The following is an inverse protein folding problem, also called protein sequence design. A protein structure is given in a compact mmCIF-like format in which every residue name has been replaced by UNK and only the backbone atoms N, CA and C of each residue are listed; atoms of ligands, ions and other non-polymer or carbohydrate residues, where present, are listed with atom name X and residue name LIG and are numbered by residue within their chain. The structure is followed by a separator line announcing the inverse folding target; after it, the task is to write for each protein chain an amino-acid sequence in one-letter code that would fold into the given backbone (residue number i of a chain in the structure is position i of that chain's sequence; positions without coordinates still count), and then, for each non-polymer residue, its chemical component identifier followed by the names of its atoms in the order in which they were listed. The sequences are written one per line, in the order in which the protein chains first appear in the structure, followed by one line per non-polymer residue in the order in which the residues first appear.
data_IF_173777044420
#
_entry.id   IF_173777044420
#
_cell.length_a   1.000
_cell.length_b   1.000
_cell.length_c   1.000
_cell.angle_alpha   90.00
_cell.angle_beta   90.00
_cell.angle_gamma   90.00
#
_symmetry.space_group_name_H-M   'P 1'
#
loop_
_entity.id
_entity.type
_entity.pdbx_description
1 polymer ?
#
# COMPACT_ATOMS: atom_id res chain seq x y z
N UNK A 1 106.03 7.61 12.30
CA UNK A 1 105.05 6.88 11.18
C UNK A 1 104.55 5.34 11.98
N UNK A 2 103.65 5.12 11.45
CA UNK A 2 102.22 4.16 11.54
C UNK A 2 101.07 4.54 10.85
N UNK A 3 100.58 4.20 9.24
CA UNK A 3 99.29 3.50 9.02
C UNK A 3 98.28 4.14 8.87
N UNK A 4 97.92 4.77 8.13
CA UNK A 4 96.49 5.39 7.65
C UNK A 4 95.35 4.29 7.30
N UNK A 5 94.84 4.08 8.05
CA UNK A 5 93.82 3.10 7.67
C UNK A 5 92.64 3.67 6.83
N UNK A 6 92.18 3.15 5.53
CA UNK A 6 91.42 3.77 5.04
C UNK A 6 89.88 2.90 5.57
N UNK A 7 88.64 3.52 5.27
CA UNK A 7 87.17 2.41 5.70
C UNK A 7 86.42 3.28 4.85
N UNK A 8 86.08 3.35 4.02
CA UNK A 8 84.73 2.50 3.28
C UNK A 8 83.56 3.35 3.48
N UNK A 9 82.90 3.70 2.63
CA UNK A 9 81.31 3.92 2.33
C UNK A 9 80.56 3.18 3.25
N UNK A 10 79.32 3.83 4.08
CA UNK A 10 78.84 3.42 4.64
C UNK A 10 77.31 2.92 3.63
N UNK A 11 77.69 1.71 3.76
CA UNK A 11 76.18 1.37 2.46
C UNK A 11 74.91 1.40 3.12
N UNK A 12 73.63 1.89 2.54
CA UNK A 12 72.17 1.66 3.24
C UNK A 12 72.31 0.40 3.54
N UNK A 13 71.07 -0.03 4.23
CA UNK A 13 70.48 -1.66 4.46
C UNK A 13 69.88 -1.54 3.28
N UNK A 14 69.28 -3.01 2.98
CA UNK A 14 68.44 -3.23 1.80
C UNK A 14 67.01 -3.22 2.58
N UNK A 15 65.67 -2.37 1.72
CA UNK A 15 64.51 -2.36 2.42
C UNK A 15 64.22 -3.99 2.22
N UNK A 16 64.21 -4.92 3.31
CA UNK A 16 63.98 -6.40 2.94
C UNK A 16 62.61 -6.81 2.29
N UNK A 17 62.91 -7.74 1.25
CA UNK A 17 61.53 -8.51 0.38
C UNK A 17 60.64 -8.67 1.58
N UNK A 18 60.15 -8.77 2.71
CA UNK A 18 59.12 -8.95 3.92
C UNK A 18 57.95 -7.75 3.91
N UNK A 19 58.96 -6.40 3.78
CA UNK A 19 58.03 -5.16 3.59
C UNK A 19 57.45 -4.99 2.38
N UNK A 20 58.66 -5.39 1.46
CA UNK A 20 57.53 -5.11 0.05
C UNK A 20 56.27 -6.52 -0.36
N UNK A 21 56.44 -7.14 0.52
CA UNK A 21 55.15 -8.22 0.67
C UNK A 21 54.29 -8.04 1.22
N UNK A 22 54.62 -7.22 2.58
CA UNK A 22 53.41 -6.38 3.51
C UNK A 22 52.46 -5.46 2.76
N UNK A 23 53.47 -4.72 2.06
CA UNK A 23 52.95 -3.20 1.39
C UNK A 23 51.83 -3.70 -0.09
N UNK A 24 52.37 -5.11 -0.74
CA UNK A 24 51.61 -5.98 -1.88
C UNK A 24 50.26 -6.34 -1.32
N UNK A 25 50.26 -7.05 0.07
CA UNK A 25 49.26 -7.67 0.69
C UNK A 25 47.76 -6.55 0.84
N UNK A 26 48.41 -5.49 1.57
CA UNK A 26 48.12 -3.87 2.12
C UNK A 26 46.81 -3.11 0.95
N UNK A 27 48.09 -3.32 -0.16
CA UNK A 27 46.88 -3.03 -2.11
C UNK A 27 46.50 -4.07 -2.61
N UNK A 28 46.31 -4.84 -2.39
CA UNK A 28 46.08 -6.21 -3.14
C UNK A 28 44.38 -6.42 -2.06
N UNK A 29 44.34 -6.40 -1.04
CA UNK A 29 43.14 -6.49 -0.42
C UNK A 29 41.49 -5.16 -1.02
N UNK A 30 41.95 -4.14 -0.82
CA UNK A 30 41.07 -3.45 -1.06
C UNK A 30 40.86 -2.95 -2.50
N UNK A 31 41.97 -3.64 -3.62
CA UNK A 31 42.15 -3.28 -4.95
C UNK A 31 40.91 -4.75 -5.18
N UNK A 32 40.79 -5.77 -4.54
CA UNK A 32 40.25 -7.24 -4.47
C UNK A 32 38.69 -6.94 -4.14
N UNK A 33 38.73 -6.04 -2.59
CA UNK A 33 37.41 -5.58 -2.19
C UNK A 33 36.79 -4.64 -3.36
N UNK A 34 37.87 -3.55 -3.69
CA UNK A 34 36.94 -2.63 -5.17
C UNK A 34 36.07 -3.44 -6.15
N UNK A 35 37.61 -4.01 -6.92
CA UNK A 35 36.77 -5.03 -8.12
C UNK A 35 35.35 -5.70 -7.52
N UNK A 36 35.46 -6.63 -6.58
CA UNK A 36 34.23 -7.35 -6.11
C UNK A 36 33.37 -6.18 -5.82
N UNK A 37 33.38 -5.34 -5.42
CA UNK A 37 32.00 -4.53 -4.90
C UNK A 37 31.55 -3.90 -6.40
N UNK A 38 32.37 -3.91 -7.33
CA UNK A 38 32.08 -3.02 -8.37
C UNK A 38 31.83 -4.31 -9.58
N UNK A 39 32.16 -5.18 -9.52
CA UNK A 39 31.26 -6.82 -10.11
C UNK A 39 29.89 -6.95 -9.09
N UNK A 40 29.64 -7.03 -7.87
CA UNK A 40 28.68 -7.28 -7.47
C UNK A 40 27.36 -5.69 -7.95
N UNK A 41 28.04 -4.40 -8.42
CA UNK A 41 27.12 -3.75 -8.87
C UNK A 41 26.63 -3.35 -10.04
N UNK A 42 27.05 -4.39 -10.55
CA UNK A 42 27.17 -4.98 -12.23
C UNK A 42 26.34 -6.08 -12.32
N UNK A 43 26.75 -6.70 -11.39
CA UNK A 43 25.60 -8.32 -11.60
C UNK A 43 24.46 -8.43 -10.12
N UNK A 44 24.50 -6.96 -9.70
CA UNK A 44 22.69 -6.21 -9.68
C UNK A 44 21.66 -6.66 -10.95
N UNK A 45 21.10 -7.45 -10.92
CA UNK A 45 20.63 -7.46 -12.16
C UNK A 45 19.30 -5.89 -11.90
N UNK A 46 19.04 -5.36 -12.92
CA UNK A 46 18.78 -3.54 -13.33
C UNK A 46 17.60 -3.92 -12.35
N UNK A 47 17.55 -3.45 -10.67
CA UNK A 47 16.65 -3.14 -10.38
C UNK A 47 15.05 -2.58 -10.89
N UNK A 48 14.54 -2.82 -11.31
CA UNK A 48 13.06 -2.44 -11.52
C UNK A 48 13.53 -0.88 -11.90
N UNK A 49 13.77 -0.39 -13.32
CA UNK A 49 12.97 -0.07 -14.01
C UNK A 49 11.46 -0.28 -14.03
N UNK A 50 10.42 0.21 -13.20
CA UNK A 50 8.83 -0.29 -13.67
C UNK A 50 9.07 -0.39 -14.62
N UNK A 51 8.63 -1.52 -15.48
CA UNK A 51 7.76 -1.87 -16.86
C UNK A 51 7.22 -1.18 -17.42
N UNK A 52 7.53 0.09 -18.40
CA UNK A 52 6.70 0.90 -18.87
C UNK A 52 5.53 0.41 -18.90
N UNK A 53 4.74 1.13 -18.52
CA UNK A 53 3.44 0.56 -18.43
C UNK A 53 2.80 0.29 -19.63
N UNK A 54 2.50 -1.37 -19.38
CA UNK A 54 1.86 -2.52 -20.42
C UNK A 54 0.76 -1.61 -20.90
N UNK A 55 0.87 -1.81 -22.59
CA UNK A 55 0.55 -0.98 -23.35
C UNK A 55 -1.04 -1.39 -23.06
N UNK A 56 -2.14 -0.23 -22.45
CA UNK A 56 -3.34 -0.89 -22.22
C UNK A 56 -3.95 -2.12 -22.77
N UNK A 57 -4.44 -3.24 -21.84
CA UNK A 57 -4.93 -4.30 -22.13
C UNK A 57 -5.69 -4.64 -23.35
N UNK A 58 -5.20 -5.50 -24.58
CA UNK A 58 -6.36 -5.64 -25.56
C UNK A 58 -7.67 -5.72 -25.26
N UNK A 59 -8.08 -5.40 -24.02
CA UNK A 59 -9.25 -6.18 -23.84
C UNK A 59 -10.06 -4.69 -23.33
N UNK A 60 -11.02 -4.99 -22.71
CA UNK A 60 -11.71 -3.95 -22.39
C UNK A 60 -11.49 -3.54 -20.82
N UNK A 61 -11.43 -1.85 -20.58
CA UNK A 61 -11.20 -2.29 -18.78
C UNK A 61 -11.71 -2.11 -17.90
N UNK A 62 -11.42 -2.49 -16.87
CA UNK A 62 -12.21 -3.25 -15.79
C UNK A 62 -12.61 -2.49 -14.76
N UNK A 63 -13.70 -2.96 -13.61
CA UNK A 63 -13.88 -2.67 -12.39
C UNK A 63 -13.83 -3.52 -12.00
N UNK A 64 -12.60 -2.81 -10.57
CA UNK A 64 -12.21 -3.50 -9.35
C UNK A 64 -13.31 -3.39 -8.47
N UNK A 65 -13.78 -4.68 -7.42
CA UNK A 65 -14.63 -4.49 -6.35
C UNK A 65 -13.41 -4.50 -5.13
N UNK A 66 -13.71 -3.89 -4.38
CA UNK A 66 -12.58 -3.82 -2.99
C UNK A 66 -13.21 -4.15 -1.92
N UNK A 67 -13.08 -5.37 -1.43
CA UNK A 67 -14.40 -5.53 -0.54
C UNK A 67 -13.66 -5.39 0.97
N UNK A 68 -14.03 -4.61 1.75
CA UNK A 68 -13.13 -3.99 3.12
C UNK A 68 -13.85 -5.02 4.10
N UNK A 69 -13.82 -6.37 4.62
CA UNK A 69 -14.57 -7.04 5.43
C UNK A 69 -13.85 -7.61 6.91
N UNK A 70 -14.79 -7.88 7.56
CA UNK A 70 -14.15 -8.34 9.43
C UNK A 70 -14.10 -9.35 8.90
N UNK A 71 -15.06 -10.66 8.26
CA UNK A 71 -14.95 -12.01 8.09
C UNK A 71 -15.47 -11.96 6.51
N UNK A 72 -15.98 -13.35 6.29
CA UNK A 72 -17.09 -13.23 5.21
C UNK A 72 -17.59 -11.67 4.49
N UNK A 73 -17.93 -12.31 3.69
CA UNK A 73 -19.22 -11.46 2.82
C UNK A 73 -20.63 -12.16 3.07
N UNK A 74 -21.48 -11.87 3.95
CA UNK A 74 -22.81 -12.45 4.19
C UNK A 74 -23.73 -12.26 3.11
N UNK A 75 -23.46 -11.26 2.44
CA UNK A 75 -24.27 -11.41 1.40
C UNK A 75 -23.84 -11.63 0.17
N UNK A 76 -23.48 -12.11 -0.29
CA UNK A 76 -22.17 -12.92 -0.65
C UNK A 76 -23.00 -13.79 -2.47
N UNK A 77 -24.72 -13.85 -1.83
CA UNK A 77 -25.43 -14.69 -3.07
C UNK A 77 -25.90 -13.50 -3.91
N UNK A 78 -26.50 -11.82 -3.31
CA UNK A 78 -26.30 -10.54 -4.18
C UNK A 78 -25.22 -10.56 -4.98
N UNK A 79 -23.93 -10.60 -4.57
CA UNK A 79 -23.05 -10.54 -5.39
C UNK A 79 -22.79 -11.26 -6.33
N UNK A 80 -23.06 -12.90 -6.19
CA UNK A 80 -22.91 -14.11 -6.81
C UNK A 80 -23.91 -13.44 -8.08
N UNK A 81 -25.48 -13.15 -7.78
CA UNK A 81 -26.42 -12.68 -9.09
C UNK A 81 -26.14 -11.43 -9.85
N UNK A 82 -24.88 -10.41 -9.23
CA UNK A 82 -24.81 -9.42 -9.89
C UNK A 82 -23.51 -9.50 -10.91
N UNK A 83 -22.39 -10.37 -10.03
CA UNK A 83 -21.22 -10.90 -10.96
C UNK A 83 -21.78 -11.65 -11.99
N UNK A 84 -22.98 -13.06 -11.75
CA UNK A 84 -23.43 -14.02 -12.90
C UNK A 84 -23.53 -13.33 -14.06
N UNK A 85 -23.94 -11.86 -14.03
CA UNK A 85 -24.88 -11.10 -15.35
C UNK A 85 -24.04 -10.28 -16.40
N UNK A 86 -22.49 -9.96 -14.67
CA UNK A 86 -21.39 -9.08 -15.90
C UNK A 86 -20.99 -10.46 -16.70
N UNK A 87 -20.31 -9.65 -18.08
CA UNK A 87 -19.47 -10.17 -18.70
C UNK A 87 -18.11 -10.20 -18.18
N UNK A 88 -17.52 -11.61 -18.87
CA UNK A 88 -16.12 -12.00 -18.32
C UNK A 88 -14.87 -10.77 -18.52
N UNK A 89 -14.00 -10.62 -17.79
CA UNK A 89 -13.17 -9.96 -18.18
C UNK A 89 -13.17 -7.97 -17.88
N UNK A 90 -14.75 -7.72 -18.01
CA UNK A 90 -14.92 -6.40 -17.30
C UNK A 90 -14.67 -6.08 -15.52
N UNK A 91 -14.43 -7.16 -14.96
CA UNK A 91 -14.48 -6.87 -13.42
C UNK A 91 -13.39 -7.61 -12.84
N UNK A 92 -13.33 -7.13 -11.64
CA UNK A 92 -12.16 -8.26 -10.53
C UNK A 92 -12.68 -7.90 -9.18
N UNK A 93 -11.98 -8.47 -8.31
CA UNK A 93 -12.68 -9.22 -6.76
C UNK A 93 -11.45 -9.17 -5.97
N UNK A 94 -11.40 -8.33 -4.83
CA UNK A 94 -10.47 -8.17 -4.10
C UNK A 94 -11.18 -8.20 -2.87
N UNK A 95 -10.38 -8.98 -1.71
CA UNK A 95 -11.18 -8.83 -0.03
C UNK A 95 -10.01 -8.83 0.65
N UNK A 96 -10.06 -7.96 1.86
CA UNK A 96 -9.44 -7.48 2.86
C UNK A 96 -10.14 -8.29 3.88
N UNK A 97 -9.63 -9.13 4.74
CA UNK A 97 -10.53 -9.65 5.68
C UNK A 97 -9.65 -10.24 7.26
N UNK A 98 -9.98 -10.04 8.50
CA UNK A 98 -9.38 -10.32 9.09
C UNK A 98 -8.42 -10.92 9.49
N UNK A 99 -7.20 -10.23 10.46
CA UNK A 99 -6.22 -11.50 10.12
C UNK A 99 -6.70 -13.14 11.13
N UNK A 100 -6.04 -14.23 10.21
CA UNK A 100 -6.77 -15.55 10.94
C UNK A 100 -7.83 -16.12 9.82
N UNK A 101 -8.41 -15.35 9.52
CA UNK A 101 -9.66 -15.36 8.74
C UNK A 101 -9.27 -16.04 7.01
N UNK A 102 -10.11 -17.05 6.78
CA UNK A 102 -9.67 -17.39 5.39
C UNK A 102 -11.15 -17.66 4.39
N UNK A 103 -11.06 -16.90 3.22
CA UNK A 103 -12.05 -17.00 2.61
C UNK A 103 -12.02 -18.05 1.56
N UNK A 104 -12.93 -19.26 1.78
CA UNK A 104 -12.57 -20.59 0.86
C UNK A 104 -14.39 -20.81 0.83
N UNK A 105 -14.15 -21.91 -0.13
CA UNK A 105 -15.89 -22.46 -0.06
C UNK A 105 -16.11 -22.88 0.94
N UNK A 106 -15.49 -23.02 1.96
CA UNK A 106 -16.24 -23.42 3.49
C UNK A 106 -16.61 -22.02 4.12
N UNK A 107 -16.38 -20.74 3.29
CA UNK A 107 -16.98 -19.42 3.99
C UNK A 107 -17.68 -18.51 3.06
N UNK A 108 -17.57 -18.60 2.01
CA UNK A 108 -18.71 -18.59 1.01
C UNK A 108 -18.98 -19.14 0.11
N UNK A 109 -20.30 -19.10 -0.08
CA UNK A 109 -20.74 -19.96 -1.35
C UNK A 109 -20.64 -19.92 -2.54
N UNK A 110 -20.41 -18.26 -3.23
CA UNK A 110 -20.15 -17.70 -4.57
C UNK A 110 -18.83 -17.77 -5.04
N UNK A 111 -18.35 -18.44 -6.19
CA UNK A 111 -17.32 -18.60 -6.90
C UNK A 111 -16.10 -17.62 -7.06
N UNK A 112 -17.02 -16.19 -7.35
CA UNK A 112 -16.57 -15.06 -7.48
C UNK A 112 -15.81 -14.57 -6.57
N UNK A 113 -15.70 -15.00 -4.88
CA UNK A 113 -14.31 -14.68 -3.87
C UNK A 113 -13.86 -15.50 -3.57
N UNK A 114 -13.43 -16.82 -4.55
CA UNK A 114 -12.37 -17.64 -3.95
C UNK A 114 -10.96 -17.43 -4.57
N UNK A 115 -10.43 -17.72 -4.04
CA UNK A 115 -8.76 -17.18 -3.85
C UNK A 115 -8.73 -15.43 -3.68
N UNK A 116 -9.96 -14.52 -3.78
CA UNK A 116 -9.99 -13.07 -4.18
C UNK A 116 -9.50 -12.10 -2.61
N UNK A 117 -9.33 -13.35 -1.62
CA UNK A 117 -8.33 -12.55 -0.55
C UNK A 117 -7.69 -12.25 -0.43
N UNK A 118 -6.67 -11.18 -0.24
CA UNK A 118 -5.33 -10.40 0.07
C UNK A 118 -4.52 -11.91 1.17
N UNK A 119 -3.10 -11.79 0.41
CA UNK A 119 -2.84 -12.83 0.82
C UNK A 119 -1.53 -12.26 2.84
N UNK A 120 -2.02 -10.93 2.53
CA UNK A 120 -1.48 -10.35 3.70
C UNK A 120 -2.69 -9.31 4.35
N UNK A 121 -3.30 -9.56 5.78
CA UNK A 121 -3.76 -8.15 6.15
C UNK A 121 -3.55 -8.35 7.90
N UNK A 122 -4.27 -6.62 7.98
CA UNK A 122 -4.06 -6.04 9.03
C UNK A 122 -5.60 -6.03 9.96
N UNK A 123 -5.36 -5.92 11.25
CA UNK A 123 -6.18 -6.10 11.94
C UNK A 123 -6.94 -4.73 12.21
N UNK A 124 -7.74 -4.24 11.40
CA UNK A 124 -9.16 -3.13 11.26
C UNK A 124 -9.49 -2.90 12.39
N UNK A 125 -9.52 -1.43 13.17
CA UNK A 125 -10.17 -1.29 14.20
C UNK A 125 -10.82 -0.16 13.79
N UNK A 126 -12.31 -0.22 14.32
CA UNK A 126 -13.09 1.29 13.43
C UNK A 126 -12.47 2.84 14.29
N UNK A 127 -12.82 3.68 13.16
CA UNK A 127 -11.86 5.27 13.24
C UNK A 127 -10.67 5.21 13.63
N UNK A 128 -9.47 4.25 13.08
CA UNK A 128 -7.97 4.01 13.71
C UNK A 128 -7.25 3.85 12.03
N UNK A 129 -6.58 4.54 12.31
CA UNK A 129 -5.42 4.56 10.86
C UNK A 129 -5.57 3.09 10.07
N UNK A 130 -5.66 2.26 10.78
CA UNK A 130 -5.14 0.74 10.79
C UNK A 130 -6.98 0.47 9.51
N UNK A 131 -7.88 1.46 9.67
CA UNK A 131 -8.86 0.29 8.51
C UNK A 131 -8.23 1.59 7.18
N UNK A 132 -7.47 2.25 7.07
CA UNK A 132 -6.95 3.36 5.87
C UNK A 132 -5.61 2.75 5.55
N UNK A 133 -5.27 1.97 6.13
CA UNK A 133 -4.13 0.70 5.65
C UNK A 133 -4.09 -0.17 4.58
N UNK A 134 -5.52 -1.04 5.57
CA UNK A 134 -6.05 -2.12 5.02
C UNK A 134 -7.07 -1.71 3.63
N UNK A 135 -7.31 -0.40 3.73
CA UNK A 135 -8.13 0.23 1.83
C UNK A 135 -7.11 0.09 1.04
N UNK A 136 -5.44 1.05 1.35
CA UNK A 136 -4.90 0.67 0.74
C UNK A 136 -4.42 -0.29 0.10
N UNK A 137 -4.07 -1.29 0.75
CA UNK A 137 -3.70 -2.53 0.93
C UNK A 137 -4.36 -3.40 -0.39
N UNK A 138 -6.04 -2.64 -0.35
CA UNK A 138 -6.87 -3.54 -1.65
C UNK A 138 -6.77 -2.25 -2.62
N UNK A 139 -6.31 -1.46 -2.66
CA UNK A 139 -6.19 -0.38 -3.99
C UNK A 139 -4.83 -0.68 -4.65
N UNK A 140 -3.65 -1.28 -3.50
CA UNK A 140 -2.55 -1.43 -4.22
C UNK A 140 -2.25 -2.70 -4.91
N UNK A 141 -3.00 -3.76 -4.17
CA UNK A 141 -3.25 -5.17 -4.94
C UNK A 141 -4.27 -4.75 -6.10
N UNK A 142 -4.74 -4.28 -6.42
CA UNK A 142 -6.12 -3.85 -7.41
C UNK A 142 -5.32 -2.96 -8.52
N UNK A 143 -4.26 -2.41 -8.25
CA UNK A 143 -3.68 -1.57 -9.58
C UNK A 143 -2.40 -2.24 -10.03
N UNK A 144 -2.39 -3.66 -9.47
CA UNK A 144 -1.08 -4.65 -10.55
C UNK A 144 -1.89 -4.86 -11.72
N UNK A 145 -2.96 -4.92 -11.65
CA UNK A 145 -4.23 -5.56 -12.91
C UNK A 145 -3.97 -4.03 -13.55
N UNK A 146 -3.26 -4.12 -14.73
CA UNK A 146 -3.41 -3.03 -15.74
C UNK A 146 -4.35 -2.83 -16.45
N UNK A 147 -5.62 -3.92 -16.39
CA UNK A 147 -6.57 -3.76 -16.89
C UNK A 147 -7.74 -2.80 -16.20
N UNK A 148 -7.52 -2.85 -14.33
CA UNK A 148 -8.03 -2.30 -13.58
C UNK A 148 -8.33 -1.01 -14.19
N UNK A 149 -9.32 -0.19 -14.34
CA UNK A 149 -9.32 1.70 -14.32
C UNK A 149 -10.14 2.16 -13.62
N UNK A 150 -11.16 1.64 -12.79
CA UNK A 150 -12.00 1.94 -11.56
C UNK A 150 -12.14 1.08 -10.21
N UNK A 151 -11.87 1.74 -9.25
CA UNK A 151 -11.79 1.17 -8.46
C UNK A 151 -12.81 1.46 -7.05
N UNK A 152 -13.77 0.69 -6.64
CA UNK A 152 -15.35 0.58 -6.39
C UNK A 152 -15.22 0.10 -4.61
N UNK A 153 -14.86 0.62 -3.43
CA UNK A 153 -14.90 0.49 -1.85
C UNK A 153 -15.67 0.19 -1.51
N UNK A 154 -15.96 -1.17 -1.13
CA UNK A 154 -17.21 -1.97 -0.26
C UNK A 154 -17.17 -2.27 1.01
N UNK A 155 -18.21 -2.19 2.48
CA UNK A 155 -17.87 -3.15 2.93
C UNK A 155 -18.99 -4.68 2.97
N UNK A 156 -18.94 -5.50 3.94
CA UNK A 156 -19.79 -6.63 3.78
C UNK A 156 -21.09 -6.31 4.00
N UNK A 157 -21.43 -4.91 4.13
CA UNK A 157 -22.83 -4.64 4.23
C UNK A 157 -23.38 -3.93 3.15
N UNK A 158 -22.54 -3.93 1.87
CA UNK A 158 -22.98 -3.03 0.54
C UNK A 158 -23.51 -4.32 -0.20
N UNK A 159 -24.78 -3.65 -1.21
CA UNK A 159 -25.24 -4.48 -1.87
C UNK A 159 -25.26 -3.61 -3.33
N UNK A 160 -25.33 -4.02 -4.48
CA UNK A 160 -25.88 -3.49 -5.78
C UNK A 160 -27.28 -3.22 -5.80
N UNK A 161 -27.30 -2.01 -6.32
CA UNK A 161 -28.76 -1.79 -6.44
C UNK A 161 -29.26 -1.61 -7.69
N UNK A 162 -28.13 -1.77 -8.87
CA UNK A 162 -28.24 -1.86 -10.30
C UNK A 162 -28.01 -3.10 -10.98
N UNK A 163 -27.75 -3.27 -11.83
CA UNK A 163 -27.28 -4.63 -12.32
C UNK A 163 -26.15 -4.20 -13.08
N UNK A 164 -25.18 -5.67 -13.18
CA UNK A 164 -23.63 -5.11 -13.73
C UNK A 164 -23.70 -3.99 -14.77
N UNK A 165 -24.23 -4.18 -15.87
CA UNK A 165 -23.58 -3.52 -16.71
C UNK A 165 -24.00 -2.35 -17.24
N UNK A 166 -24.98 -1.89 -16.36
CA UNK A 166 -25.66 -0.49 -16.08
C UNK A 166 -24.38 0.14 -14.96
N UNK A 167 -24.05 -0.31 -13.72
CA UNK A 167 -22.83 0.33 -12.85
C UNK A 167 -21.28 0.71 -13.80
N UNK A 168 -21.31 -0.71 -14.54
CA UNK A 168 -20.15 -1.18 -15.59
C UNK A 168 -20.17 0.41 -16.51
N UNK A 169 -20.90 0.37 -17.37
CA UNK A 169 -21.29 1.44 -18.11
C UNK A 169 -21.43 3.34 -17.83
N UNK A 170 -22.08 2.73 -16.31
CA UNK A 170 -21.79 4.50 -15.71
C UNK A 170 -20.42 4.67 -15.14
N UNK A 171 -19.98 4.04 -14.68
CA UNK A 171 -18.59 4.19 -14.00
C UNK A 171 -17.36 4.60 -14.97
N UNK A 172 -17.75 3.25 -16.23
CA UNK A 172 -16.46 3.30 -17.18
C UNK A 172 -16.52 4.38 -18.30
N UNK A 173 -17.93 5.21 -18.77
CA UNK A 173 -17.91 6.84 -19.02
C UNK A 173 -18.16 7.71 -18.29
N UNK A 174 -17.49 7.53 -17.45
CA UNK A 174 -17.32 8.97 -16.25
C UNK A 174 -15.91 8.60 -15.99
N UNK A 175 -15.28 10.10 -16.51
CA UNK A 175 -13.95 10.57 -15.85
C UNK A 175 -13.42 11.13 -14.48
N UNK A 176 -14.33 10.96 -13.90
CA UNK A 176 -14.26 11.38 -12.20
C UNK A 176 -14.18 10.38 -11.32
N UNK A 177 -13.64 10.19 -10.34
CA UNK A 177 -14.20 9.88 -8.98
C UNK A 177 -15.20 10.42 -8.17
N UNK A 178 -15.88 9.30 -7.48
CA UNK A 178 -17.03 9.66 -6.99
C UNK A 178 -16.56 9.59 -5.59
N UNK A 179 -16.80 10.97 -4.67
CA UNK A 179 -15.98 10.71 -3.26
C UNK A 179 -16.50 12.08 -2.86
N UNK A 180 -17.57 11.46 -1.41
CA UNK A 180 -17.99 12.73 -0.46
C UNK A 180 -17.19 13.98 0.01
N UNK A 181 -17.34 14.81 -0.14
CA UNK A 181 -16.31 16.09 0.16
C UNK A 181 -17.33 17.14 0.48
N UNK A 182 -17.43 17.69 1.98
CA UNK A 182 -18.08 18.90 2.72
C UNK A 182 -16.87 19.29 3.74
N UNK A 183 -17.41 20.52 4.44
CA UNK A 183 -16.55 21.24 5.41
C UNK A 183 -17.48 20.81 6.33
N UNK A 184 -16.19 20.34 7.62
CA UNK A 184 -17.10 20.02 8.83
C UNK A 184 -17.33 21.37 9.86
N UNK A 185 -19.21 21.48 9.20
CA UNK A 185 -19.31 22.64 10.43
C UNK A 185 -19.13 22.51 11.80
N UNK A 186 -18.79 21.62 12.30
CA UNK A 186 -18.53 21.51 14.01
C UNK A 186 -17.15 21.63 14.38
N UNK A 187 -16.39 21.70 13.44
CA UNK A 187 -15.06 22.22 13.31
C UNK A 187 -14.21 21.31 14.99
N UNK A 188 -14.69 20.20 14.49
CA UNK A 188 -13.83 19.35 16.24
C UNK A 188 -13.13 18.72 15.72
N UNK A 189 -13.12 18.01 14.66
CA UNK A 189 -12.65 16.67 13.93
C UNK A 189 -11.09 17.04 13.44
N UNK A 190 -10.89 18.20 12.58
CA UNK A 190 -9.54 18.78 12.61
C UNK A 190 -8.31 18.95 13.27
N UNK A 191 -7.42 18.52 13.39
CA UNK A 191 -6.76 18.61 14.60
C UNK A 191 -5.32 19.50 14.03
N UNK A 192 -4.95 20.38 14.18
CA UNK A 192 -4.42 21.85 14.11
C UNK A 192 -2.88 21.00 14.13
N UNK A 193 -2.34 20.24 14.72
CA UNK A 193 -1.11 19.60 14.86
C UNK A 193 -1.08 18.68 13.28
N UNK A 194 -1.72 18.46 12.36
CA UNK A 194 -1.99 17.81 11.22
C UNK A 194 -1.37 19.08 10.22
N UNK A 195 -1.11 20.39 10.36
CA UNK A 195 -0.41 21.30 9.71
C UNK A 195 0.86 21.02 9.86
N UNK A 196 1.66 22.10 8.69
CA UNK A 196 1.28 22.20 7.09
C UNK A 196 1.01 21.31 6.75
N UNK A 197 1.16 19.49 6.97
CA UNK A 197 1.28 18.63 5.99
C UNK A 197 -0.25 18.56 5.06
N UNK A 198 -1.42 18.66 6.05
CA UNK A 198 -2.80 18.55 5.92
C UNK A 198 -3.32 20.01 6.18
N UNK A 199 -2.87 21.27 5.55
CA UNK A 199 -3.97 22.30 5.86
C UNK A 199 -5.49 22.25 6.23
N UNK A 200 -6.18 23.06 6.98
CA UNK A 200 -7.11 23.24 7.51
C UNK A 200 -7.85 23.59 5.77
N UNK A 201 -7.60 24.65 5.70
CA UNK A 201 -8.59 24.98 4.48
C UNK A 201 -8.92 23.63 2.87
N UNK A 202 -7.78 22.80 2.84
CA UNK A 202 -7.75 21.58 2.24
C UNK A 202 -8.36 20.54 2.80
N UNK A 203 -8.05 20.10 4.40
CA UNK A 203 -9.04 19.18 4.66
C UNK A 203 -10.72 19.08 4.51
N UNK A 204 -11.09 18.34 4.28
CA UNK A 204 -12.51 18.37 4.03
C UNK A 204 -13.22 16.03 5.14
N UNK A 205 -14.00 16.31 5.25
CA UNK A 205 -14.91 15.58 5.40
C UNK A 205 -16.05 14.31 4.54
N UNK A 206 -16.27 13.18 4.08
CA UNK A 206 -16.93 12.68 3.53
C UNK A 206 -17.04 11.36 4.28
N UNK A 207 -17.87 10.52 3.25
CA UNK A 207 -18.36 9.25 3.53
C UNK A 207 -16.61 8.33 2.98
N UNK A 208 -16.29 7.35 3.73
CA UNK A 208 -15.61 6.19 3.64
C UNK A 208 -15.26 5.73 2.10
N UNK A 209 -16.92 5.61 1.96
CA UNK A 209 -17.07 4.61 0.58
C UNK A 209 -16.60 5.39 -1.12
N UNK A 210 -15.55 5.22 -1.43
CA UNK A 210 -14.99 5.63 -2.55
C UNK A 210 -15.61 4.74 -4.01
N UNK A 211 -15.77 5.54 -5.08
CA UNK A 211 -15.54 5.02 -6.81
C UNK A 211 -14.04 6.19 -7.08
N UNK A 212 -12.86 5.37 -7.18
CA UNK A 212 -11.30 5.90 -7.42
C UNK A 212 -11.56 5.84 -8.93
N UNK A 213 -11.27 6.65 -10.21
CA UNK A 213 -10.44 6.26 -11.06
C UNK A 213 -8.81 6.24 -11.12
N UNK A 214 -8.32 5.13 -11.84
CA UNK A 214 -7.24 4.80 -11.66
C UNK A 214 -5.90 5.78 -11.06
N UNK A 215 -5.72 6.77 -11.87
CA UNK A 215 -5.09 7.96 -11.15
C UNK A 215 -4.33 8.32 -9.93
N UNK A 216 -6.43 8.25 -9.21
CA UNK A 216 -6.52 8.74 -7.89
C UNK A 216 -6.47 7.92 -7.23
N UNK A 217 -6.62 6.41 -7.24
CA UNK A 217 -5.93 5.17 -6.61
C UNK A 217 -4.62 4.74 -6.74
N UNK A 218 -3.69 5.60 -7.61
CA UNK A 218 -2.17 5.54 -7.71
C UNK A 218 -1.82 6.61 -6.76
N UNK A 219 -2.13 8.01 -6.58
CA UNK A 219 -1.96 8.60 -5.76
C UNK A 219 -2.53 8.05 -4.38
N UNK A 220 -3.24 7.63 -3.71
CA UNK A 220 -3.70 6.93 -2.76
C UNK A 220 -2.66 6.38 -2.11
N UNK A 221 -2.47 5.25 -3.52
CA UNK A 221 -1.19 4.31 -2.81
C UNK A 221 0.33 4.42 -2.65
N UNK A 222 0.49 5.65 -3.34
CA UNK A 222 1.69 6.60 -3.62
C UNK A 222 1.66 7.70 -2.40
N UNK A 223 0.87 7.53 -1.67
CA UNK A 223 1.38 8.52 -0.14
C UNK A 223 2.34 7.89 0.44
N UNK A 224 3.16 9.37 0.79
CA UNK A 224 4.14 8.54 2.15
C UNK A 224 3.70 9.56 3.14
N UNK A 225 3.07 10.89 3.22
CA UNK A 225 2.98 11.65 4.07
C UNK A 225 1.68 11.54 5.04
N UNK A 226 0.77 11.88 4.48
CA UNK A 226 -0.60 11.98 4.91
C UNK A 226 -0.93 11.05 5.83
N UNK A 227 -1.08 10.07 5.38
CA UNK A 227 -1.40 8.69 6.71
C UNK A 227 -0.44 8.38 7.73
N UNK A 228 1.25 9.16 7.30
CA UNK A 228 1.56 9.56 8.42
C UNK A 228 1.33 10.37 9.08
N UNK A 229 0.82 11.73 8.99
CA UNK A 229 -0.01 12.52 9.81
C UNK A 229 -1.21 12.38 10.34
N UNK A 230 -2.01 11.57 9.51
CA UNK A 230 -3.18 11.70 9.87
C UNK A 230 -2.84 10.29 11.13
N UNK A 231 -2.43 9.21 11.37
CA UNK A 231 -2.05 8.37 12.15
C UNK A 231 -1.64 9.03 13.28
N UNK A 232 -0.86 9.89 13.52
CA UNK A 232 -0.05 10.70 14.35
C UNK A 232 -1.47 11.51 15.12
N UNK A 233 -1.98 12.29 14.52
CA UNK A 233 -2.87 13.21 15.30
C UNK A 233 -4.38 13.41 15.12
N UNK A 234 -4.92 11.76 14.03
CA UNK A 234 -6.40 12.07 13.67
C UNK A 234 -6.78 11.10 14.41
N UNK A 235 -6.99 10.91 15.85
CA UNK A 235 -7.46 10.07 16.88
C UNK A 235 -8.60 10.32 17.25
N UNK A 236 -9.79 9.33 17.50
CA UNK A 236 -10.70 9.59 17.68
C UNK A 236 -10.62 9.84 19.29
N UNK A 237 -11.31 11.70 19.80
CA UNK A 237 -11.54 12.08 21.11
C UNK A 237 -12.77 10.78 21.71
N UNK A 238 -11.78 10.10 22.27
CA UNK A 238 -13.07 9.25 23.34
C UNK A 238 -13.70 9.90 24.68
N UNK A 239 -14.35 10.66 24.02
CA UNK A 239 -14.76 11.56 25.32
C UNK A 239 -15.37 10.49 26.14
N UNK A 240 -15.77 10.88 27.65
CA UNK A 240 -15.92 9.93 28.84
C UNK A 240 -17.46 9.62 28.51
N UNK A 241 -18.25 9.81 28.05
CA UNK A 241 -19.65 9.60 27.69
C UNK A 241 -19.85 8.54 26.84
N UNK A 242 -18.91 7.93 26.13
CA UNK A 242 -18.49 6.58 25.12
C UNK A 242 -18.18 5.45 26.48
N UNK A 243 -17.32 6.01 27.54
CA UNK A 243 -17.81 4.61 28.58
C UNK A 243 -18.53 4.03 29.17
N UNK A 244 -19.82 5.47 29.40
CA UNK A 244 -21.09 4.91 29.70
C UNK A 244 -21.43 3.88 28.76
N UNK A 245 -21.29 3.64 27.58
CA UNK A 245 -22.18 2.46 26.92
C UNK A 245 -20.82 1.76 26.93
N UNK A 246 -20.63 0.51 26.98
CA UNK A 246 -20.02 -1.04 26.61
C UNK A 246 -19.49 -0.46 25.83
N UNK A 247 -18.16 -0.81 25.47
CA UNK A 247 -17.40 -0.51 24.10
C UNK A 247 -18.15 -1.65 23.52
N UNK A 248 -18.61 -0.78 22.32
CA UNK A 248 -19.02 -1.67 21.16
C UNK A 248 -18.14 -1.98 20.01
N UNK A 249 -17.32 -2.38 20.75
CA UNK A 249 -16.28 -3.17 19.98
C UNK A 249 -16.13 -3.95 18.50
N UNK A 250 -17.68 -4.72 18.69
CA UNK A 250 -17.94 -5.54 17.14
C UNK A 250 -18.82 -4.97 16.31
N UNK A 251 -19.50 -3.98 16.36
CA UNK A 251 -20.64 -3.55 15.39
C UNK A 251 -19.92 -2.35 14.59
N UNK A 252 -19.45 -2.93 13.29
CA UNK A 252 -19.49 -1.96 12.20
C UNK A 252 -20.85 -1.55 11.71
N UNK A 253 -21.94 -2.67 11.46
CA UNK A 253 -22.94 -2.61 10.97
C UNK A 253 -23.97 -1.75 11.60
N UNK A 254 -23.69 -0.66 11.90
CA UNK A 254 -24.88 0.65 11.75
C UNK A 254 -24.66 0.92 10.19
N UNK A 255 -26.18 0.95 10.26
CA UNK A 255 -26.66 1.43 8.65
C UNK A 255 -26.93 2.85 8.12
N UNK A 256 -26.20 3.67 9.06
CA UNK A 256 -26.23 5.26 8.98
C UNK A 256 -24.64 5.28 9.70
N UNK A 257 -23.51 4.66 10.12
CA UNK A 257 -22.72 4.94 11.02
C UNK A 257 -21.28 5.37 9.98
N UNK A 258 -21.79 6.94 9.88
CA UNK A 258 -20.51 7.73 8.85
C UNK A 258 -19.41 7.38 9.50
N UNK A 259 -18.56 7.05 9.10
CA UNK A 259 -17.35 7.13 9.59
C UNK A 259 -16.23 7.99 10.36
N UNK A 260 -16.21 8.32 11.81
CA UNK A 260 -16.00 9.39 12.47
C UNK A 260 -14.64 9.51 12.75
N UNK A 261 -14.23 10.43 11.03
CA UNK A 261 -12.98 11.16 11.62
C UNK A 261 -12.80 12.47 11.23
#
# INVERSE_FOLDING_TARGET
MPVKRSASALALPPVGRRARARLCIRLAAPLSFLLLFVALFHAQPLLGVPPAAQPPSAGPGKVAFLFLVRAGVPLDFLWDAFFRNGEEGKFSVYVHSAPGFQLDRTTTGSPYFYGRQLARSVKVVWGEATMVEAERMLFAAALQDPANQRFVLLSDSCVPLYNFSSIYTYLMASPKSFVDSFVDKTEKRYNQNMSPAIPKDKWRKGSQWVVLIRKHAEVVVGDKNVLKVFRRHCKMVVTKSLFRRRPMLDNWGSPFGESRY
#
